data_IF_117847089773
#
_entry.id   IF_117847089773
#
_cell.length_a   1.000
_cell.length_b   1.000
_cell.length_c   1.000
_cell.angle_alpha   90.00
_cell.angle_beta   90.00
_cell.angle_gamma   90.00
#
_symmetry.space_group_name_H-M   'P 1'
#
loop_
_entity.id
_entity.type
_entity.pdbx_description
1 polymer ?
#
# COMPACT_ATOMS: atom_id res chain seq x y z
N UNK A 1 22.72 31.14 -72.88
CA UNK A 1 23.94 32.39 -71.82
C UNK A 1 23.35 32.88 -71.38
N UNK A 2 22.97 33.35 -69.84
CA UNK A 2 22.23 34.11 -69.02
C UNK A 2 22.65 33.68 -67.14
N UNK A 3 23.74 34.66 -67.03
CA UNK A 3 24.61 34.56 -65.86
C UNK A 3 23.55 35.29 -64.37
N UNK A 4 23.68 34.77 -63.23
CA UNK A 4 23.70 35.46 -61.86
C UNK A 4 22.62 35.38 -61.28
N UNK A 5 21.75 35.17 -60.07
CA UNK A 5 22.72 35.72 -58.95
C UNK A 5 22.70 35.16 -57.79
N UNK A 6 23.75 34.15 -57.04
CA UNK A 6 23.82 33.82 -55.62
C UNK A 6 23.91 35.14 -54.53
N UNK A 7 23.01 34.99 -54.00
CA UNK A 7 22.92 35.42 -52.55
C UNK A 7 23.38 34.42 -51.37
N UNK A 8 24.21 34.44 -50.59
CA UNK A 8 24.96 34.25 -49.63
C UNK A 8 24.37 35.08 -48.29
N UNK A 9 23.73 34.42 -47.59
CA UNK A 9 22.94 35.24 -46.35
C UNK A 9 23.96 34.27 -44.99
N UNK A 10 25.53 34.76 -44.89
CA UNK A 10 25.90 34.54 -43.58
C UNK A 10 25.35 35.69 -42.44
N UNK A 11 25.17 35.00 -41.10
CA UNK A 11 24.84 35.53 -40.10
C UNK A 11 25.66 35.00 -38.75
N UNK A 12 26.72 35.81 -38.82
CA UNK A 12 27.24 35.68 -37.40
C UNK A 12 27.38 36.19 -36.63
N UNK A 13 27.61 35.42 -34.85
CA UNK A 13 27.64 35.98 -33.82
C UNK A 13 26.35 36.45 -33.06
N UNK A 14 26.81 36.20 -32.00
CA UNK A 14 27.12 36.37 -30.53
C UNK A 14 27.03 35.37 -29.74
N UNK A 15 27.72 34.78 -28.75
CA UNK A 15 28.89 34.96 -27.73
C UNK A 15 28.24 35.82 -26.63
N UNK A 16 27.78 35.23 -25.62
CA UNK A 16 27.73 35.82 -24.50
C UNK A 16 28.30 34.89 -23.29
N UNK A 17 29.51 35.21 -22.93
CA UNK A 17 30.36 34.34 -21.58
C UNK A 17 30.00 35.18 -20.67
N UNK A 18 30.06 35.47 -19.40
CA UNK A 18 29.90 35.67 -17.98
C UNK A 18 28.83 34.97 -17.12
N UNK A 19 28.75 34.68 -16.04
CA UNK A 19 30.52 34.72 -14.94
C UNK A 19 29.31 34.07 -13.68
N UNK A 20 31.07 33.30 -13.17
CA UNK A 20 30.99 32.46 -11.95
C UNK A 20 29.97 32.62 -10.93
N UNK A 21 29.71 31.48 -10.06
CA UNK A 21 29.86 31.50 -8.50
C UNK A 21 29.64 30.17 -8.25
N UNK A 22 30.85 29.54 -7.51
CA UNK A 22 30.98 28.48 -7.00
C UNK A 22 30.90 28.56 -5.78
N UNK A 23 30.29 28.20 -4.67
CA UNK A 23 29.95 27.79 -3.70
C UNK A 23 29.45 26.41 -3.22
N UNK A 24 30.59 25.36 -2.86
CA UNK A 24 30.78 24.89 -1.45
C UNK A 24 29.78 24.15 -0.59
N UNK A 25 30.00 23.01 -0.39
CA UNK A 25 29.99 22.16 0.37
C UNK A 25 28.82 22.25 1.51
N UNK A 26 28.03 20.84 0.90
CA UNK A 26 27.21 20.29 2.04
C UNK A 26 27.41 18.42 2.04
N UNK A 27 28.40 18.33 2.97
CA UNK A 27 28.29 16.94 2.78
C UNK A 27 27.71 16.20 4.27
N UNK A 28 26.01 16.31 3.97
CA UNK A 28 25.16 15.59 5.18
C UNK A 28 23.89 15.80 4.57
N UNK A 29 24.06 14.43 3.51
CA UNK A 29 22.78 13.40 3.15
C UNK A 29 22.70 12.13 2.94
N UNK A 30 24.25 11.73 2.74
CA UNK A 30 24.17 9.97 2.50
C UNK A 30 24.45 9.03 3.50
N UNK A 31 23.70 9.44 4.31
CA UNK A 31 22.98 8.43 6.10
C UNK A 31 21.70 8.40 6.03
N UNK A 32 20.78 8.19 5.22
CA UNK A 32 19.85 7.36 5.30
C UNK A 32 19.24 6.66 3.93
N UNK A 33 20.12 5.54 3.25
CA UNK A 33 19.64 4.34 2.61
C UNK A 33 20.42 2.89 2.80
N UNK A 34 20.81 2.68 3.86
CA UNK A 34 20.88 1.77 4.03
C UNK A 34 19.98 1.05 5.03
N UNK A 35 18.71 0.60 4.01
CA UNK A 35 17.84 0.07 3.97
C UNK A 35 18.44 -1.83 3.98
N UNK A 36 19.02 -2.50 5.13
CA UNK A 36 19.23 -3.97 4.83
C UNK A 36 17.95 -4.95 3.98
N UNK A 37 18.48 -4.73 3.10
CA UNK A 37 17.77 -5.94 1.91
C UNK A 37 18.20 -6.94 2.51
N UNK A 38 17.39 -7.46 3.35
CA UNK A 38 17.66 -9.04 3.47
C UNK A 38 18.03 -10.22 2.25
N UNK A 39 19.16 -11.17 2.72
CA UNK A 39 19.64 -11.82 2.38
C UNK A 39 19.47 -12.53 0.97
N UNK A 40 18.11 -12.52 0.38
CA UNK A 40 17.39 -12.65 -0.70
C UNK A 40 17.14 -11.70 -2.08
N UNK A 41 17.72 -10.77 -2.11
CA UNK A 41 17.71 -9.79 -3.29
C UNK A 41 18.57 -9.75 -4.01
N UNK A 42 19.37 -10.89 -4.37
CA UNK A 42 20.24 -10.77 -5.57
C UNK A 42 19.43 -10.64 -6.85
N UNK A 43 19.09 -8.87 -7.28
CA UNK A 43 19.00 -8.94 -8.47
C UNK A 43 20.16 -9.74 -9.27
N UNK A 44 19.90 -10.71 -10.22
CA UNK A 44 20.61 -11.20 -11.40
C UNK A 44 21.00 -10.26 -12.30
N UNK A 45 22.38 -9.65 -11.61
CA UNK A 45 22.75 -8.73 -12.84
C UNK A 45 22.86 -9.92 -14.41
N UNK A 46 21.96 -9.56 -14.95
CA UNK A 46 22.14 -9.99 -16.36
C UNK A 46 22.83 -9.73 -17.17
N UNK A 47 24.36 -10.50 -16.69
CA UNK A 47 25.51 -10.02 -18.06
C UNK A 47 25.25 -10.28 -19.58
N UNK A 48 24.85 -9.23 -20.36
CA UNK A 48 24.89 -9.36 -21.35
C UNK A 48 25.94 -9.98 -22.26
N UNK A 49 26.02 -11.47 -22.21
CA UNK A 49 26.91 -12.05 -22.92
C UNK A 49 26.58 -12.25 -24.46
N UNK A 50 27.44 -10.97 -25.41
CA UNK A 50 27.08 -10.91 -26.46
C UNK A 50 28.11 -12.09 -27.27
N UNK A 51 27.38 -12.45 -28.00
CA UNK A 51 28.36 -13.56 -28.77
C UNK A 51 28.35 -13.06 -30.19
N UNK A 52 29.64 -12.88 -30.99
CA UNK A 52 29.72 -12.84 -32.38
C UNK A 52 29.26 -14.03 -33.18
N UNK A 53 28.51 -13.51 -34.13
CA UNK A 53 27.80 -14.38 -34.55
C UNK A 53 28.12 -14.40 -36.52
N UNK A 54 29.03 -15.39 -36.96
CA UNK A 54 28.93 -15.02 -38.23
C UNK A 54 27.97 -15.04 -39.14
N UNK A 55 28.20 -14.32 -40.46
CA UNK A 55 27.02 -14.41 -41.42
C UNK A 55 26.67 -15.47 -42.24
N UNK A 56 27.54 -16.21 -42.37
CA UNK A 56 27.30 -17.94 -42.71
C UNK A 56 26.75 -18.60 -41.80
N UNK A 57 26.17 -18.28 -40.62
CA UNK A 57 25.57 -18.98 -39.64
C UNK A 57 24.04 -18.68 -39.43
N UNK A 58 24.21 -17.24 -39.33
CA UNK A 58 22.61 -16.44 -39.60
C UNK A 58 21.56 -17.03 -40.97
N UNK A 59 22.89 -16.98 -42.45
CA UNK A 59 22.04 -17.11 -43.65
C UNK A 59 21.37 -18.31 -43.02
N UNK A 60 22.35 -19.57 -42.60
CA UNK A 60 21.99 -20.86 -43.22
C UNK A 60 20.92 -21.52 -42.03
N UNK A 61 20.82 -20.89 -40.57
CA UNK A 61 20.03 -21.36 -39.51
C UNK A 61 18.99 -19.72 -39.16
N UNK A 62 18.89 -19.16 -39.67
CA UNK A 62 17.91 -18.45 -39.17
C UNK A 62 17.24 -18.15 -40.32
N UNK A 63 15.80 -18.41 -40.13
CA UNK A 63 14.30 -18.58 -40.76
C UNK A 63 14.15 -16.94 -41.21
N UNK A 64 13.59 -16.51 -42.33
CA UNK A 64 12.92 -15.22 -42.43
C UNK A 64 11.77 -14.75 -41.44
N UNK A 65 11.25 -13.90 -41.02
CA UNK A 65 10.16 -13.72 -40.20
C UNK A 65 8.84 -14.19 -40.40
N UNK A 66 7.90 -14.99 -39.74
CA UNK A 66 6.31 -15.63 -40.17
C UNK A 66 5.62 -13.88 -41.38
N UNK A 67 4.72 -15.26 -41.82
CA UNK A 67 3.82 -13.86 -42.36
C UNK A 67 3.33 -13.46 -41.32
N UNK A 68 2.77 -14.00 -40.48
CA UNK A 68 2.19 -13.45 -39.09
C UNK A 68 3.33 -12.53 -38.62
N UNK A 69 3.88 -12.76 -38.38
CA UNK A 69 4.92 -11.97 -37.66
C UNK A 69 5.20 -10.51 -38.51
N UNK A 70 5.10 -10.51 -39.65
CA UNK A 70 5.11 -9.58 -40.57
C UNK A 70 3.62 -8.27 -40.38
N UNK A 71 3.20 -9.23 -40.49
CA UNK A 71 1.76 -8.38 -40.52
C UNK A 71 1.49 -7.61 -39.47
N UNK A 72 1.87 -8.19 -38.12
CA UNK A 72 1.80 -7.79 -36.91
C UNK A 72 2.30 -6.43 -36.56
N UNK A 73 3.88 -6.41 -37.13
CA UNK A 73 4.92 -5.08 -37.06
C UNK A 73 4.34 -4.35 -38.13
N UNK A 74 3.92 -4.49 -39.10
CA UNK A 74 3.21 -3.69 -40.02
C UNK A 74 1.93 -2.75 -39.55
N UNK A 75 0.95 -3.69 -38.67
CA UNK A 75 -0.04 -2.86 -38.31
C UNK A 75 0.41 -2.62 -36.93
N UNK A 76 1.38 -3.11 -36.04
CA UNK A 76 1.96 -1.72 -35.00
C UNK A 76 2.26 -0.65 -35.32
N UNK A 77 3.11 -0.92 -36.68
CA UNK A 77 4.05 0.74 -37.04
C UNK A 77 2.58 1.47 -37.97
N UNK A 78 1.72 0.78 -38.41
CA UNK A 78 0.65 2.03 -39.03
C UNK A 78 -0.11 2.41 -37.65
N UNK A 79 -0.27 1.84 -36.97
CA UNK A 79 -1.41 2.09 -36.00
C UNK A 79 -0.40 2.98 -34.88
N UNK A 80 0.70 3.48 -34.83
CA UNK A 80 1.52 4.32 -34.50
C UNK A 80 1.76 5.15 -35.27
N UNK A 81 1.30 5.83 -36.53
CA UNK A 81 1.32 6.62 -37.52
C UNK A 81 0.35 7.33 -36.88
N UNK A 82 -0.95 6.51 -36.83
CA UNK A 82 -2.17 7.65 -36.19
C UNK A 82 -2.42 8.96 -35.32
N UNK A 83 -1.45 8.44 -33.99
CA UNK A 83 -1.62 9.01 -32.99
C UNK A 83 -0.47 10.58 -33.48
N UNK A 84 0.62 10.79 -34.35
CA UNK A 84 1.38 11.32 -35.17
C UNK A 84 0.72 12.35 -36.32
N UNK A 85 0.04 11.97 -36.86
CA UNK A 85 -1.21 12.22 -37.87
C UNK A 85 -1.91 13.63 -36.99
N UNK A 86 -2.82 12.62 -36.01
CA UNK A 86 -3.07 13.99 -35.19
C UNK A 86 -2.46 15.07 -33.99
N UNK A 87 -1.20 14.87 -34.24
CA UNK A 87 -0.42 16.00 -33.32
C UNK A 87 0.31 17.21 -34.77
N UNK A 88 -0.10 16.94 -36.18
CA UNK A 88 0.36 17.47 -37.17
C UNK A 88 -1.38 18.72 -37.19
N UNK A 89 -0.55 20.37 -36.86
CA UNK A 89 -1.82 20.88 -37.69
C UNK A 89 -1.64 21.32 -39.05
N UNK A 90 -2.69 21.77 -39.42
CA UNK A 90 -2.73 21.88 -41.37
C UNK A 90 -3.15 20.38 -41.70
N UNK A 91 -3.91 20.80 -43.44
CA UNK A 91 -3.91 19.60 -43.98
C UNK A 91 -2.89 19.60 -45.15
N UNK A 92 -2.18 20.51 -45.63
CA UNK A 92 -0.95 19.97 -46.66
C UNK A 92 0.05 19.35 -45.55
N UNK A 93 0.09 20.11 -44.35
CA UNK A 93 1.38 19.07 -43.74
C UNK A 93 1.24 17.94 -43.26
N UNK A 94 -0.17 17.55 -43.01
CA UNK A 94 -0.53 16.02 -42.24
C UNK A 94 -0.62 15.17 -43.82
N UNK A 95 -0.59 15.65 -44.78
CA UNK A 95 -0.67 15.04 -45.89
C UNK A 95 0.39 14.45 -46.42
N UNK A 96 1.61 15.65 -45.98
CA UNK A 96 3.54 15.11 -46.59
C UNK A 96 3.15 14.28 -45.73
N UNK A 97 3.55 14.45 -43.93
CA UNK A 97 3.26 13.57 -42.66
C UNK A 97 2.88 11.86 -43.16
N UNK A 98 1.93 11.90 -43.56
CA UNK A 98 0.93 11.05 -44.38
C UNK A 98 1.75 10.18 -45.35
N UNK A 99 2.37 10.70 -46.52
CA UNK A 99 3.44 10.68 -47.58
C UNK A 99 4.38 9.41 -46.72
N UNK A 100 5.27 10.58 -45.98
CA UNK A 100 6.49 10.27 -44.98
C UNK A 100 6.47 9.19 -44.50
N UNK A 101 5.05 8.92 -43.99
CA UNK A 101 5.29 7.73 -43.02
C UNK A 101 4.58 6.62 -43.72
N UNK A 102 4.12 7.06 -44.89
CA UNK A 102 3.66 5.68 -45.68
C UNK A 102 4.62 4.89 -46.01
N UNK A 103 5.69 5.46 -46.55
CA UNK A 103 7.07 5.69 -47.41
C UNK A 103 7.90 5.38 -46.01
N UNK A 104 7.74 5.16 -45.30
CA UNK A 104 8.54 4.46 -44.29
C UNK A 104 8.07 3.41 -43.80
N UNK A 105 6.70 2.89 -43.64
CA UNK A 105 6.04 1.87 -43.71
C UNK A 105 6.27 0.69 -44.73
N UNK A 106 6.22 1.51 -45.86
CA UNK A 106 6.96 0.23 -47.06
C UNK A 106 8.28 0.14 -47.26
N UNK A 107 8.94 0.97 -46.73
CA UNK A 107 10.81 0.34 -46.41
C UNK A 107 10.73 -0.25 -45.37
N UNK A 108 10.38 -0.17 -44.38
CA UNK A 108 9.99 -0.89 -43.47
C UNK A 108 9.31 -2.48 -43.71
N UNK A 109 7.98 -2.65 -44.41
CA UNK A 109 7.98 -4.02 -45.41
C UNK A 109 8.88 -4.66 -45.43
N UNK A 110 9.60 -3.81 -46.97
CA UNK A 110 10.60 -4.84 -47.63
C UNK A 110 11.97 -5.03 -46.61
N UNK A 111 12.07 -4.01 -45.92
CA UNK A 111 13.29 -4.46 -44.65
C UNK A 111 12.82 -6.10 -44.18
N UNK A 112 11.62 -5.73 -43.58
CA UNK A 112 10.74 -7.22 -42.11
C UNK A 112 11.11 -7.90 -43.51
N UNK A 113 10.51 -7.93 -44.78
CA UNK A 113 10.57 -9.58 -45.56
C UNK A 113 12.48 -9.80 -45.81
N UNK A 114 13.00 -9.06 -45.65
CA UNK A 114 14.47 -9.54 -46.12
C UNK A 114 15.11 -10.09 -44.49
N UNK A 115 14.57 -9.74 -43.21
CA UNK A 115 15.01 -10.04 -42.23
C UNK A 115 15.21 -11.09 -41.96
N UNK A 116 16.09 -12.02 -41.29
CA UNK A 116 16.72 -13.11 -40.92
C UNK A 116 16.49 -13.23 -39.18
N UNK A 117 15.52 -13.90 -38.40
CA UNK A 117 15.15 -14.21 -37.65
C UNK A 117 15.79 -15.55 -36.69
N UNK A 118 16.83 -14.83 -35.62
CA UNK A 118 17.38 -16.25 -35.05
C UNK A 118 16.13 -17.63 -35.18
N UNK A 119 16.47 -18.87 -35.03
CA UNK A 119 15.58 -20.11 -34.76
C UNK A 119 14.72 -19.54 -33.41
N UNK A 120 13.87 -18.77 -32.74
CA UNK A 120 13.36 -19.04 -31.07
C UNK A 120 13.75 -20.45 -30.54
N UNK A 121 14.25 -20.21 -29.50
CA UNK A 121 14.02 -21.34 -28.94
C UNK A 121 12.86 -21.24 -27.97
N UNK A 122 11.97 -22.25 -28.26
CA UNK A 122 10.39 -22.40 -27.83
C UNK A 122 9.89 -21.06 -27.65
N UNK A 123 8.88 -20.74 -28.93
CA UNK A 123 7.27 -20.38 -28.81
C UNK A 123 6.85 -19.60 -27.56
N UNK A 124 7.86 -18.37 -26.90
CA UNK A 124 7.38 -17.67 -26.30
C UNK A 124 6.83 -16.15 -26.87
N UNK A 125 6.45 -16.97 -27.41
CA UNK A 125 5.23 -15.75 -27.50
C UNK A 125 4.53 -14.73 -26.75
N UNK A 126 5.76 -13.80 -26.20
CA UNK A 126 4.98 -13.10 -25.75
C UNK A 126 3.51 -12.39 -26.34
N UNK A 127 2.98 -13.06 -26.03
CA UNK A 127 1.35 -12.73 -26.03
C UNK A 127 1.28 -11.03 -25.42
N UNK A 128 1.15 -10.11 -25.81
CA UNK A 128 1.75 -8.87 -25.97
C UNK A 128 -0.39 -8.13 -25.24
N UNK A 129 -1.32 -9.01 -25.90
CA UNK A 129 -2.63 -8.91 -26.35
C UNK A 129 -3.19 -9.57 -24.68
N UNK A 130 -2.31 -10.78 -24.27
CA UNK A 130 -2.76 -11.27 -22.98
C UNK A 130 -2.01 -10.84 -21.76
N UNK A 131 -0.66 -10.52 -21.80
CA UNK A 131 -0.25 -9.55 -20.84
C UNK A 131 -0.83 -7.88 -21.07
N UNK A 132 -1.15 -7.58 -21.89
CA UNK A 132 -1.83 -6.09 -21.84
C UNK A 132 -3.26 -6.33 -21.33
N UNK A 133 -4.05 -7.21 -21.35
CA UNK A 133 -5.10 -7.55 -21.06
C UNK A 133 -5.18 -7.66 -19.46
N UNK A 134 -4.23 -8.42 -18.87
CA UNK A 134 -3.32 -8.25 -17.47
C UNK A 134 -3.84 -7.05 -17.16
N UNK A 135 -2.72 -6.49 -17.49
CA UNK A 135 -2.39 -4.80 -17.16
C UNK A 135 -3.60 -4.37 -16.73
N UNK A 136 -4.83 -3.81 -17.87
CA UNK A 136 -5.72 -3.59 -17.34
C UNK A 136 -6.75 -4.08 -16.52
N UNK A 137 -6.73 -5.44 -16.25
CA UNK A 137 -6.97 -6.34 -14.77
C UNK A 137 -6.79 -5.72 -14.03
N UNK A 138 -5.44 -5.20 -13.80
CA UNK A 138 -5.05 -5.29 -12.36
C UNK A 138 -4.94 -3.80 -12.26
N UNK A 139 -4.95 -3.04 -13.07
CA UNK A 139 -5.09 -1.39 -12.93
C UNK A 139 -7.07 -1.01 -12.60
N UNK A 140 -7.64 -2.05 -13.10
CA UNK A 140 -9.01 -1.50 -12.66
C UNK A 140 -9.18 -2.49 -11.61
N UNK A 141 -8.55 -3.43 -10.71
CA UNK A 141 -8.25 -3.86 -9.12
C UNK A 141 -7.63 -2.79 -8.43
N UNK A 142 -6.73 -2.20 -8.80
CA UNK A 142 -5.94 -1.13 -7.71
C UNK A 142 -7.03 0.00 -7.51
N UNK A 143 -7.41 0.77 -8.40
CA UNK A 143 -8.19 1.58 -8.10
C UNK A 143 -9.62 1.63 -6.69
N UNK A 144 -9.96 0.93 -6.69
CA UNK A 144 -11.04 -0.03 -5.61
C UNK A 144 -10.71 -0.08 -4.36
N UNK A 145 -9.54 -0.67 -4.80
CA UNK A 145 -8.11 -1.04 -3.48
C UNK A 145 -7.70 -0.03 -2.73
N UNK A 146 -7.61 1.01 -3.92
CA UNK A 146 -7.22 2.75 -3.08
C UNK A 146 -7.98 2.97 -2.74
N UNK A 147 -8.86 3.14 -3.59
CA UNK A 147 -10.26 4.09 -2.53
C UNK A 147 -10.99 3.23 -1.25
N UNK A 148 -10.86 2.04 -1.02
CA UNK A 148 -10.82 1.30 0.42
C UNK A 148 -9.62 1.62 1.09
N UNK A 149 -8.45 1.67 0.75
CA UNK A 149 -7.54 1.89 1.82
C UNK A 149 -7.55 3.53 2.17
N UNK A 150 -8.26 4.27 1.56
CA UNK A 150 -8.20 5.78 1.62
C UNK A 150 -9.59 6.22 2.74
N UNK A 151 -10.35 5.30 2.62
CA UNK A 151 -11.76 5.14 3.84
C UNK A 151 -11.15 4.49 5.18
N UNK A 152 -10.44 3.82 5.02
CA UNK A 152 -9.73 2.73 6.42
C UNK A 152 -8.90 3.87 6.75
N UNK A 153 -8.01 4.75 6.15
CA UNK A 153 -7.11 5.70 6.40
C UNK A 153 -7.86 6.97 7.33
N UNK A 154 -8.61 6.88 7.18
CA UNK A 154 -10.45 8.38 7.19
C UNK A 154 -10.49 7.49 8.16
N UNK A 155 -11.35 6.66 8.72
CA UNK A 155 -11.64 5.94 9.77
C UNK A 155 -10.61 5.72 10.73
N UNK A 156 -9.71 5.36 10.72
CA UNK A 156 -8.63 4.76 11.50
C UNK A 156 -8.23 6.69 12.06
N UNK A 157 -8.52 7.26 11.53
CA UNK A 157 -7.75 9.11 11.93
C UNK A 157 -9.07 9.75 12.80
N UNK A 158 -10.06 9.20 11.92
CA UNK A 158 -11.37 9.68 13.50
C UNK A 158 -11.33 8.98 14.33
N UNK A 159 -10.98 7.68 14.83
CA UNK A 159 -10.86 6.49 15.92
C UNK A 159 -9.74 7.23 16.51
N UNK A 160 -8.66 7.50 16.20
CA UNK A 160 -7.74 7.95 16.64
C UNK A 160 -7.84 9.10 17.54
N UNK A 161 -9.17 9.87 16.71
CA UNK A 161 -9.23 11.54 17.36
C UNK A 161 -10.37 11.64 18.53
N UNK A 162 -11.55 10.51 18.14
CA UNK A 162 -12.19 9.78 19.24
C UNK A 162 -11.30 9.52 20.62
N UNK A 163 -10.61 8.69 19.99
CA UNK A 163 -9.89 8.09 21.18
C UNK A 163 -9.23 9.18 22.30
N UNK A 164 -8.47 9.77 21.50
CA UNK A 164 -7.94 11.22 22.11
C UNK A 164 -8.51 12.08 22.88
N UNK A 165 -9.79 12.10 22.42
CA UNK A 165 -11.61 12.85 23.34
C UNK A 165 -11.45 12.01 24.52
N UNK A 166 -11.86 11.05 24.43
CA UNK A 166 -12.05 9.82 25.29
C UNK A 166 -10.99 9.88 27.02
N UNK A 167 -9.78 9.86 26.28
CA UNK A 167 -8.58 9.93 27.01
C UNK A 167 -8.68 11.14 27.97
N UNK A 168 -8.50 12.22 27.05
CA UNK A 168 -8.90 13.44 27.80
C UNK A 168 -9.89 14.15 29.20
N UNK A 169 -11.14 13.04 28.32
CA UNK A 169 -11.84 12.97 29.55
C UNK A 169 -12.20 12.39 30.70
N UNK A 170 -11.58 11.05 30.36
CA UNK A 170 -11.47 10.36 31.62
C UNK A 170 -10.16 10.95 32.83
N UNK A 171 -9.15 11.56 32.10
CA UNK A 171 -8.28 12.08 33.03
C UNK A 171 -8.73 13.44 33.33
N UNK A 172 -10.04 14.36 33.03
CA UNK A 172 -10.66 15.36 33.94
C UNK A 172 -11.53 14.64 34.90
N UNK A 173 -12.49 13.58 34.32
CA UNK A 173 -13.29 12.85 35.59
C UNK A 173 -11.99 12.43 36.56
N UNK A 174 -10.91 11.50 36.14
CA UNK A 174 -9.75 11.03 37.12
C UNK A 174 -9.63 12.11 38.30
N UNK A 175 -9.21 13.84 37.46
CA UNK A 175 -9.05 14.81 38.45
C UNK A 175 -10.16 15.32 39.34
N UNK A 176 -11.49 15.47 38.76
CA UNK A 176 -12.67 15.81 39.17
C UNK A 176 -12.87 14.94 40.49
N UNK A 177 -12.84 13.66 40.17
CA UNK A 177 -13.31 12.47 41.26
C UNK A 177 -11.84 12.64 42.69
N UNK A 178 -10.78 12.82 42.25
CA UNK A 178 -9.91 13.06 43.25
C UNK A 178 -9.87 14.07 43.92
N UNK A 179 -10.60 15.26 43.46
CA UNK A 179 -10.95 16.82 44.13
C UNK A 179 -12.15 16.67 44.65
N UNK A 180 -12.96 15.78 44.80
CA UNK A 180 -14.33 15.24 45.28
C UNK A 180 -14.23 14.35 46.31
N UNK A 181 -13.38 13.42 45.97
CA UNK A 181 -12.59 12.69 47.48
C UNK A 181 -12.29 13.50 48.66
N UNK A 182 -11.42 14.34 47.97
CA UNK A 182 -10.18 15.04 48.83
C UNK A 182 -10.88 16.48 49.34
N UNK A 183 -12.22 16.89 49.19
CA UNK A 183 -13.17 17.72 49.90
C UNK A 183 -14.24 17.34 50.61
N UNK A 184 -14.51 15.67 50.56
CA UNK A 184 -15.18 15.10 51.49
C UNK A 184 -14.30 14.41 52.43
N UNK A 185 -13.12 14.21 52.38
CA UNK A 185 -12.13 13.79 53.58
C UNK A 185 -12.08 14.73 54.17
N UNK A 186 -11.88 16.32 53.65
CA UNK A 186 -11.66 17.16 54.63
C UNK A 186 -12.45 17.38 55.27
N UNK A 187 -13.67 17.49 54.82
CA UNK A 187 -15.05 18.40 55.25
C UNK A 187 -15.35 17.02 56.38
N UNK A 188 -15.57 16.07 55.99
CA UNK A 188 -15.52 14.90 57.07
C UNK A 188 -14.83 15.12 58.44
N UNK A 189 -13.41 15.68 57.92
CA UNK A 189 -12.08 15.62 58.94
C UNK A 189 -12.90 16.82 59.79
N UNK A 190 -12.95 17.93 59.34
CA UNK A 190 -13.38 19.32 59.76
C UNK A 190 -14.98 19.22 61.14
N UNK A 191 -15.83 18.41 60.17
CA UNK A 191 -16.74 18.29 61.12
C UNK A 191 -16.36 17.21 62.67
N UNK A 192 -15.74 16.52 62.24
CA UNK A 192 -15.62 15.26 62.99
C UNK A 192 -14.44 15.96 64.05
N UNK A 193 -13.56 16.84 63.78
CA UNK A 193 -13.02 17.94 64.64
C UNK A 193 -13.75 18.96 65.85
N UNK A 194 -14.89 19.77 64.92
CA UNK A 194 -15.65 20.53 65.45
C UNK A 194 -16.52 19.14 66.63
N UNK A 195 -17.03 17.88 66.26
CA UNK A 195 -17.86 17.20 66.62
C UNK A 195 -17.40 16.89 68.08
N UNK A 196 -16.03 16.18 67.62
CA UNK A 196 -14.70 15.77 69.23
C UNK A 196 -14.82 17.12 70.03
N UNK A 197 -14.23 18.33 69.92
CA UNK A 197 -14.61 19.82 70.80
C UNK A 197 -16.13 19.92 71.05
N UNK A 198 -16.81 20.04 70.38
CA UNK A 198 -18.07 19.94 71.21
C UNK A 198 -18.44 19.12 72.17
N UNK A 199 -17.96 17.88 72.22
CA UNK A 199 -18.47 16.41 73.21
C UNK A 199 -16.83 16.36 74.17
N UNK A 200 -16.17 17.83 74.50
CA UNK A 200 -15.37 17.87 75.52
C UNK A 200 -16.15 18.42 77.01
N UNK A 201 -16.64 17.27 77.69
CA UNK A 201 -17.11 17.85 79.08
C UNK A 201 -15.75 17.82 80.09
N UNK A 202 -15.67 18.69 80.38
CA UNK A 202 -14.74 19.45 82.04
C UNK A 202 -15.30 18.07 83.20
N UNK A 203 -15.23 16.47 82.74
CA UNK A 203 -15.04 16.13 84.50
C UNK A 203 -14.12 14.44 83.99
N UNK A 204 -13.13 14.43 84.80
CA UNK A 204 -12.71 12.52 85.16
C UNK A 204 -13.63 11.89 85.12
N UNK A 205 -12.23 10.91 84.99
CA UNK A 205 -12.91 9.76 84.96
C UNK A 205 -13.61 8.26 84.58
N UNK A 206 -12.91 7.78 83.68
CA UNK A 206 -13.59 6.37 83.28
C UNK A 206 -12.99 5.56 82.32
N UNK A 207 -12.32 4.09 83.03
CA UNK A 207 -11.87 3.49 82.66
C UNK A 207 -12.77 2.71 82.09
N UNK A 208 -12.11 1.99 80.26
CA UNK A 208 -12.31 0.99 79.64
C UNK A 208 -13.56 0.16 79.65
N UNK A 209 -14.19 0.16 79.06
CA UNK A 209 -13.99 -1.73 78.27
C UNK A 209 -14.64 -1.78 76.88
N UNK A 210 -13.95 -2.40 76.09
CA UNK A 210 -14.09 -3.11 74.71
C UNK A 210 -15.54 -3.04 74.16
N UNK A 211 -16.15 -3.71 72.79
CA UNK A 211 -16.38 -3.29 72.07
C UNK A 211 -17.20 -2.41 71.45
N UNK A 212 -16.73 -2.66 69.96
CA UNK A 212 -18.00 -2.31 69.10
C UNK A 212 -17.51 -2.30 67.21
N UNK A 213 -18.21 -3.28 66.98
CA UNK A 213 -18.03 -3.72 65.53
C UNK A 213 -16.60 -3.70 64.14
N UNK A 214 -16.98 -5.36 63.62
CA UNK A 214 -16.37 -5.89 62.99
C UNK A 214 -17.66 -6.31 62.22
N UNK A 215 -18.06 -4.68 61.45
CA UNK A 215 -19.07 -5.20 60.30
C UNK A 215 -18.83 -4.97 59.09
N UNK A 216 -18.53 -6.12 58.15
CA UNK A 216 -18.61 -6.18 56.91
C UNK A 216 -17.88 -5.04 55.69
N UNK A 217 -16.94 -6.08 55.35
CA UNK A 217 -16.40 -5.15 53.90
C UNK A 217 -16.07 -6.33 53.07
N UNK A 218 -17.43 -7.43 52.90
CA UNK A 218 -17.24 -8.33 51.94
C UNK A 218 -18.44 -8.44 51.22
N UNK A 219 -19.11 -7.50 50.79
CA UNK A 219 -20.31 -7.47 49.50
C UNK A 219 -19.80 -6.39 48.71
N UNK A 220 -18.80 -7.07 47.82
CA UNK A 220 -18.50 -6.48 46.33
C UNK A 220 -17.87 -7.52 45.33
N UNK A 221 -18.00 -8.77 45.78
CA UNK A 221 -17.91 -9.75 44.49
C UNK A 221 -18.78 -10.17 43.70
N UNK A 222 -19.74 -10.15 43.83
CA UNK A 222 -21.17 -10.87 43.18
C UNK A 222 -21.98 -10.26 42.02
N UNK A 223 -20.96 -9.29 41.07
CA UNK A 223 -22.13 -8.62 40.46
C UNK A 223 -21.73 -9.15 39.34
N UNK A 224 -20.83 -10.14 38.63
CA UNK A 224 -20.33 -10.73 37.14
C UNK A 224 -21.19 -11.82 37.19
N UNK A 225 -22.47 -11.78 37.27
CA UNK A 225 -23.12 -12.36 36.02
C UNK A 225 -24.63 -12.01 35.63
N UNK A 226 -24.43 -11.17 34.58
CA UNK A 226 -25.48 -10.80 33.96
C UNK A 226 -25.92 -11.11 32.79
N UNK A 227 -25.98 -12.33 32.44
CA UNK A 227 -25.78 -12.47 31.03
C UNK A 227 -27.32 -12.23 30.33
N UNK A 228 -27.25 -11.20 29.62
CA UNK A 228 -28.11 -10.40 28.68
C UNK A 228 -28.86 -11.84 27.96
N UNK A 229 -30.16 -12.61 28.35
CA UNK A 229 -31.03 -13.16 27.25
C UNK A 229 -31.85 -12.45 27.06
N UNK A 230 -31.53 -12.42 25.51
CA UNK A 230 -32.37 -11.30 24.23
C UNK A 230 -33.10 -12.85 23.80
N UNK A 231 -34.27 -13.82 24.11
CA UNK A 231 -35.14 -14.30 22.94
C UNK A 231 -36.65 -13.75 23.14
N UNK A 232 -37.54 -13.76 22.32
CA UNK A 232 -38.33 -13.79 21.45
C UNK A 232 -38.76 -12.07 21.46
N UNK A 233 -39.04 -11.44 20.43
CA UNK A 233 -40.43 -11.13 19.63
C UNK A 233 -40.43 -12.04 18.16
N UNK A 234 -41.42 -12.89 18.44
CA UNK A 234 -41.74 -13.35 16.85
C UNK A 234 -42.96 -12.73 16.68
N UNK A 235 -43.26 -12.34 15.23
CA UNK A 235 -44.23 -11.71 14.64
C UNK A 235 -44.27 -10.62 13.68
N UNK A 236 -43.87 -11.45 12.34
CA UNK A 236 -44.31 -10.81 10.96
C UNK A 236 -43.48 -12.08 9.83
N UNK A 237 -44.73 -12.64 10.12
CA UNK A 237 -45.26 -13.72 8.26
C UNK A 237 -45.99 -12.57 7.17
N UNK A 238 -45.26 -12.89 6.07
CA UNK A 238 -45.75 -12.36 5.27
C UNK A 238 -45.45 -10.96 4.78
N UNK A 239 -44.27 -11.14 3.93
CA UNK A 239 -43.67 -10.15 2.73
C UNK A 239 -42.51 -10.94 1.82
N UNK A 240 -43.19 -12.29 0.91
CA UNK A 240 -42.65 -12.92 0.50
C UNK A 240 -42.13 -11.95 -0.96
N UNK A 241 -40.77 -11.45 -1.17
CA UNK A 241 -40.69 -10.98 -2.33
C UNK A 241 -39.03 -11.22 -2.58
N UNK A 242 -38.50 -10.56 -4.06
CA UNK A 242 -37.82 -11.56 -4.48
C UNK A 242 -35.94 -10.66 -4.19
N UNK A 243 -36.23 -9.97 -2.90
CA UNK A 243 -35.06 -9.53 -2.00
C UNK A 243 -33.99 -10.49 -1.58
N UNK A 244 -34.56 -11.32 -1.09
CA UNK A 244 -33.91 -12.20 -0.38
C UNK A 244 -33.19 -13.23 -0.49
N UNK A 245 -33.32 -13.56 -2.31
CA UNK A 245 -32.12 -14.62 -2.65
C UNK A 245 -30.76 -14.05 -3.36
N UNK A 246 -30.67 -12.36 -3.02
CA UNK A 246 -29.56 -11.66 -3.76
C UNK A 246 -29.16 -11.68 -2.13
N UNK A 247 -29.30 -11.50 -1.00
CA UNK A 247 -28.98 -11.36 0.66
C UNK A 247 -28.22 -12.95 0.66
N UNK A 248 -29.05 -13.66 0.40
CA UNK A 248 -28.17 -14.93 0.87
C UNK A 248 -26.84 -15.57 -0.23
N UNK A 249 -27.09 -15.05 -1.31
CA UNK A 249 -26.18 -15.45 -2.12
C UNK A 249 -24.54 -13.86 -2.03
N UNK A 250 -24.96 -12.91 -1.52
CA UNK A 250 -23.73 -11.71 -1.14
C UNK A 250 -23.14 -12.69 0.17
N UNK A 251 -23.95 -12.88 0.90
CA UNK A 251 -23.25 -13.70 2.41
C UNK A 251 -22.84 -14.50 2.16
N UNK A 252 -23.19 -15.61 1.22
CA UNK A 252 -22.28 -16.50 0.94
C UNK A 252 -20.94 -16.86 0.41
N UNK A 253 -20.93 -15.17 -0.30
CA UNK A 253 -19.63 -14.99 -1.06
C UNK A 253 -18.46 -14.46 0.15
N UNK A 254 -19.40 -13.80 0.63
CA UNK A 254 -18.46 -13.17 1.80
C UNK A 254 -18.06 -14.16 2.77
N UNK A 255 -18.72 -15.02 2.89
CA UNK A 255 -18.39 -16.31 4.62
C UNK A 255 -16.70 -17.15 3.61
N UNK A 256 -17.27 -17.47 2.36
CA UNK A 256 -15.90 -18.06 1.66
C UNK A 256 -14.84 -16.99 1.21
N UNK A 257 -15.17 -15.72 1.08
CA UNK A 257 -13.57 -14.43 1.33
C UNK A 257 -13.13 -14.42 2.55
N UNK A 258 -14.14 -14.39 3.70
CA UNK A 258 -13.51 -14.43 5.39
C UNK A 258 -12.87 -15.94 5.44
N UNK A 259 -13.35 -16.53 5.07
CA UNK A 259 -12.32 -18.21 5.25
C UNK A 259 -11.11 -18.42 4.63
N UNK A 260 -10.97 -17.70 2.97
CA UNK A 260 -10.00 -17.59 2.73
C UNK A 260 -8.78 -17.03 3.04
N UNK A 261 -9.47 -15.30 3.82
CA UNK A 261 -8.38 -14.86 4.29
C UNK A 261 -7.84 -15.53 5.54
N UNK A 262 -9.12 -16.21 6.29
CA UNK A 262 -8.61 -16.54 7.87
C UNK A 262 -7.27 -17.86 7.30
N UNK A 263 -7.13 -18.58 6.51
CA UNK A 263 -6.54 -19.79 5.76
C UNK A 263 -5.53 -18.63 5.55
N UNK A 264 -5.19 -18.08 4.78
CA UNK A 264 -4.06 -16.94 4.64
C UNK A 264 -3.05 -16.75 6.16
N UNK A 265 -4.00 -15.87 6.72
CA UNK A 265 -3.18 -15.41 7.83
C UNK A 265 -2.56 -16.51 9.10
N UNK A 266 -3.27 -17.91 8.71
CA UNK A 266 -2.90 -18.92 9.50
C UNK A 266 -1.45 -19.21 8.96
N UNK A 267 -1.02 -19.01 7.45
CA UNK A 267 -0.15 -19.63 6.97
C UNK A 267 1.05 -18.35 7.54
N UNK A 268 0.96 -17.29 7.33
CA UNK A 268 1.87 -16.25 7.89
C UNK A 268 1.90 -16.38 9.54
N UNK A 269 0.78 -16.57 10.36
CA UNK A 269 1.60 -16.95 11.72
C UNK A 269 2.68 -18.26 11.60
N UNK A 270 2.73 -19.10 10.67
CA UNK A 270 3.42 -20.66 10.93
C UNK A 270 4.85 -20.10 10.61
N UNK A 271 4.63 -19.02 9.29
CA UNK A 271 5.91 -18.66 8.74
C UNK A 271 6.72 -17.82 10.12
N UNK A 272 5.83 -16.84 10.77
CA UNK A 272 6.56 -16.39 11.81
C UNK A 272 7.30 -16.83 12.67
N UNK A 273 6.14 -17.85 13.25
CA UNK A 273 6.59 -19.20 14.41
C UNK A 273 7.96 -19.66 13.83
N UNK A 274 8.18 -20.12 12.46
CA UNK A 274 9.31 -20.78 12.18
C UNK A 274 10.66 -19.91 11.85
N UNK A 275 10.71 -18.18 11.48
CA UNK A 275 11.34 -17.42 11.92
C UNK A 275 11.94 -17.17 12.80
N UNK A 276 10.86 -17.25 13.84
CA UNK A 276 11.46 -17.22 15.46
C UNK A 276 11.87 -18.14 15.66
N UNK A 277 11.45 -19.45 15.51
CA UNK A 277 12.52 -20.62 15.94
C UNK A 277 13.83 -20.73 15.28
N UNK A 278 14.33 -20.44 13.87
CA UNK A 278 14.91 -19.92 13.42
C UNK A 278 16.01 -19.06 14.05
N UNK A 279 15.48 -17.84 14.39
CA UNK A 279 16.44 -16.77 15.23
C UNK A 279 16.92 -17.24 16.47
N UNK A 280 15.88 -18.17 17.34
CA UNK A 280 16.56 -19.03 18.34
C UNK A 280 17.43 -19.57 18.17
N UNK A 281 17.61 -20.31 17.08
CA UNK A 281 18.58 -21.47 16.83
C UNK A 281 20.24 -20.58 16.66
N UNK A 282 20.21 -18.90 16.31
CA UNK A 282 21.00 -18.87 15.33
C UNK A 282 21.32 -17.83 16.90
N UNK A 283 20.68 -17.72 17.62
CA UNK A 283 20.86 -16.63 18.69
C UNK A 283 21.60 -17.65 20.48
N UNK A 284 21.55 -19.28 19.76
CA UNK A 284 22.53 -19.86 20.88
C UNK A 284 22.79 -20.47 20.63
N UNK A 285 24.35 -20.58 19.94
CA UNK A 285 25.17 -21.80 19.71
C UNK A 285 25.57 -22.47 21.19
N UNK A 286 24.95 -23.61 21.21
CA UNK A 286 24.64 -24.37 22.49
C UNK A 286 26.17 -24.96 21.50
N UNK A 287 27.29 -25.21 21.96
CA UNK A 287 28.22 -26.29 22.36
C UNK A 287 27.97 -27.15 21.89
N UNK A 288 29.35 -27.61 20.76
CA UNK A 288 29.23 -28.85 20.09
C UNK A 288 29.74 -29.74 20.81
N UNK A 289 28.66 -31.13 20.94
CA UNK A 289 29.06 -32.04 21.58
C UNK A 289 30.42 -33.13 20.99
N UNK A 290 31.71 -33.10 22.09
CA UNK A 290 33.12 -33.44 21.53
C UNK A 290 32.08 -35.07 21.26
#
# INVERSE_FOLDING_TARGET
>A
MAKKSLQSVQRRRSSSADSYRPEQDSPERERASRGSLGPNTRLHAVEKKTVRINSSRVQNTWSRLSDHGRASAIQILSNCAVPVLNQVRGDKLRHEVHELLSQFVNQATDQLESLRVPPTTKDVFFRTDSITKTCVQLERALGPLLDQVARIEDQLQAEKAKLASDSQYLEKLRKDHARHVNSDTRATKSALELVQSADSPSSADSDVDDYLDQTELNELNDLQDSSFDTSQRADSDKLDGPLHHLGNQVCGKLALQLNKLQSETAGIRQLLQTAEAIELQLTNPTTKPN
#
